data_IF_884765549001
#
_entry.id   IF_884765549001
#
_cell.length_a   1.000
_cell.length_b   1.000
_cell.length_c   1.000
_cell.angle_alpha   90.00
_cell.angle_beta   90.00
_cell.angle_gamma   90.00
#
_symmetry.space_group_name_H-M   'P 1'
#
loop_
_entity.id
_entity.type
_entity.pdbx_description
1 polymer ?
#
# COMPACT_ATOMS: atom_id res chain seq x y z
N UNK A 1 -2.83 -5.85 10.35
CA UNK A 1 -2.19 -4.94 9.57
C UNK A 1 -1.11 -5.53 9.27
N UNK A 2 -0.12 -5.09 8.36
CA UNK A 2 1.07 -5.72 7.56
C UNK A 2 0.37 -7.10 6.72
N UNK A 3 -0.38 -7.06 5.41
CA UNK A 3 -1.06 -8.29 5.45
C UNK A 3 -0.78 -7.95 3.78
N UNK A 4 -0.65 -6.43 2.97
CA UNK A 4 0.09 -6.84 2.03
C UNK A 4 1.29 -7.03 1.76
N UNK A 5 1.91 -7.87 0.80
CA UNK A 5 2.90 -8.17 0.48
C UNK A 5 4.15 -7.12 0.84
N UNK A 6 5.26 -7.07 2.09
CA UNK A 6 6.78 -6.45 2.23
C UNK A 6 7.66 -7.28 2.22
N UNK A 7 9.00 -6.58 1.52
CA UNK A 7 10.21 -6.91 1.38
C UNK A 7 10.91 -7.08 2.74
N UNK A 8 10.38 -6.20 3.45
CA UNK A 8 11.22 -5.60 4.33
C UNK A 8 10.35 -5.62 5.73
N UNK A 9 10.72 -6.66 6.62
CA UNK A 9 9.65 -7.21 7.73
C UNK A 9 9.43 -5.64 8.88
N UNK A 10 11.02 -5.30 8.86
CA UNK A 10 11.40 -4.14 10.07
C UNK A 10 10.20 -3.27 9.50
N UNK A 11 10.03 -2.81 8.35
CA UNK A 11 8.97 -1.76 8.05
C UNK A 11 7.35 -1.83 8.16
N UNK A 12 7.22 -3.09 9.10
CA UNK A 12 5.77 -3.32 9.58
C UNK A 12 5.07 -3.32 8.84
N UNK A 13 5.14 -3.64 7.72
CA UNK A 13 4.56 -3.81 6.99
C UNK A 13 3.76 -2.75 6.23
N UNK A 14 4.63 -1.22 5.88
CA UNK A 14 4.12 0.01 5.53
C UNK A 14 5.09 0.30 4.52
N UNK A 15 5.99 -0.43 4.00
CA UNK A 15 7.02 -0.64 2.88
C UNK A 15 6.05 -1.78 1.79
N UNK A 16 5.31 -1.44 1.68
CA UNK A 16 4.29 -2.21 0.11
C UNK A 16 5.17 -2.74 -0.78
N UNK A 17 5.50 -3.86 -1.49
CA UNK A 17 6.08 -4.04 -2.83
C UNK A 17 5.24 -4.90 -3.34
N UNK A 18 3.84 -5.52 -3.08
CA UNK A 18 3.23 -6.27 -3.86
C UNK A 18 1.44 -5.77 -3.18
N UNK A 19 0.94 -5.21 -4.04
CA UNK A 19 -0.94 -4.80 -3.44
C UNK A 19 -1.47 -5.56 -3.61
N UNK A 20 -1.71 -6.67 -4.16
CA UNK A 20 -2.61 -8.08 -4.57
C UNK A 20 -2.64 -9.26 -4.05
N UNK A 21 -1.39 -9.54 -3.26
CA UNK A 21 -0.98 -10.72 -2.61
C UNK A 21 -0.83 -10.38 -1.04
N UNK A 22 -1.14 -11.05 -0.23
CA UNK A 22 -1.00 -11.01 1.23
C UNK A 22 0.75 -11.65 1.34
N UNK A 23 1.31 -11.65 2.29
CA UNK A 23 2.77 -11.52 3.10
C UNK A 23 2.80 -13.01 3.16
N UNK A 24 3.46 -13.83 2.19
CA UNK A 24 3.99 -14.96 2.15
C UNK A 24 4.23 -15.76 3.66
N UNK A 25 4.89 -14.79 4.45
CA UNK A 25 5.03 -14.95 5.43
C UNK A 25 4.44 -15.98 6.74
N UNK A 26 3.06 -15.38 6.12
CA UNK A 26 2.34 -16.11 7.77
C UNK A 26 1.76 -17.12 6.93
N UNK A 27 2.08 -18.23 5.47
CA UNK A 27 0.99 -19.20 4.96
C UNK A 27 0.90 -18.72 3.25
N UNK A 28 -0.09 -19.82 2.93
CA UNK A 28 -1.10 -19.51 1.83
C UNK A 28 -1.66 -18.36 1.19
N UNK A 29 -1.77 -18.43 0.42
CA UNK A 29 -3.22 -17.19 0.05
C UNK A 29 -4.37 -18.03 0.93
N UNK A 30 -4.96 -19.27 0.84
CA UNK A 30 -5.74 -20.34 1.29
C UNK A 30 -6.24 -19.92 2.57
N UNK A 31 -4.70 -20.09 3.28
CA UNK A 31 -4.79 -19.95 5.26
C UNK A 31 -5.29 -18.26 5.61
N UNK A 32 -4.99 -17.40 4.42
CA UNK A 32 -6.06 -16.31 4.98
C UNK A 32 -7.19 -16.37 5.08
N UNK A 33 -7.65 -16.73 3.73
CA UNK A 33 -9.09 -16.95 3.23
C UNK A 33 -9.71 -17.57 4.75
N UNK A 34 -9.25 -18.82 5.16
CA UNK A 34 -9.83 -19.61 6.37
C UNK A 34 -9.51 -18.68 7.62
N UNK A 35 -8.40 -18.24 7.70
CA UNK A 35 -8.45 -17.10 8.95
C UNK A 35 -9.50 -16.20 8.74
N UNK A 36 -9.87 -15.82 7.71
CA UNK A 36 -10.97 -14.73 8.03
C UNK A 36 -12.09 -15.38 7.69
N UNK A 37 -12.74 -16.03 7.38
CA UNK A 37 -13.55 -17.04 7.33
C UNK A 37 -13.78 -17.54 8.50
N UNK A 38 -13.06 -18.17 9.46
CA UNK A 38 -13.19 -18.10 10.88
C UNK A 38 -13.53 -17.55 12.17
N UNK A 39 -12.83 -16.05 11.39
CA UNK A 39 -12.86 -14.88 12.58
C UNK A 39 -14.47 -14.54 12.25
N UNK A 40 -15.40 -14.53 10.91
CA UNK A 40 -16.64 -14.13 10.51
C UNK A 40 -17.72 -15.15 11.19
N UNK A 41 -17.33 -16.54 11.56
CA UNK A 41 -18.35 -17.75 12.10
C UNK A 41 -18.54 -16.83 13.54
N UNK A 42 -17.37 -16.47 14.06
CA UNK A 42 -17.38 -16.14 15.45
C UNK A 42 -18.30 -14.42 15.38
N UNK A 43 -18.59 -13.93 14.26
CA UNK A 43 -20.02 -13.10 14.18
C UNK A 43 -18.69 -11.61 14.45
N UNK A 44 -17.52 -12.01 14.13
CA UNK A 44 -16.62 -10.40 14.38
C UNK A 44 -16.05 -10.04 13.02
N UNK A 45 -15.47 -9.06 12.88
CA UNK A 45 -15.62 -8.18 12.35
C UNK A 45 -13.97 -7.87 11.67
N UNK A 46 -13.30 -7.95 10.57
CA UNK A 46 -11.65 -7.90 10.42
C UNK A 46 -11.73 -6.66 8.99
N UNK A 47 -10.93 -5.66 9.84
CA UNK A 47 -10.66 -4.53 8.97
C UNK A 47 -8.95 -4.63 8.78
N UNK A 48 -8.83 -3.74 7.56
CA UNK A 48 -7.65 -4.15 6.78
C UNK A 48 -6.65 -2.78 6.87
N UNK A 49 -5.39 -2.72 7.61
CA UNK A 49 -4.66 -1.55 6.93
C UNK A 49 -4.34 -2.00 6.18
N UNK A 50 -4.60 -1.14 5.06
CA UNK A 50 -4.09 -0.82 3.04
C UNK A 50 -3.53 0.21 3.16
N UNK A 51 -2.49 0.01 2.52
CA UNK A 51 -1.11 1.28 2.70
C UNK A 51 -1.56 1.57 1.06
N UNK A 52 -2.24 2.64 0.86
CA UNK A 52 -2.19 3.33 -0.99
C UNK A 52 -1.20 5.01 -0.47
N UNK A 53 -1.11 4.98 0.34
CA UNK A 53 -0.23 6.92 0.41
C UNK A 53 1.47 6.68 0.13
N UNK A 54 1.90 5.75 0.08
CA UNK A 54 3.23 5.78 -0.50
C UNK A 54 3.83 3.95 -0.61
N UNK A 55 4.99 3.77 -1.84
CA UNK A 55 5.08 2.27 -1.73
C UNK A 55 6.84 2.39 -1.83
N UNK A 56 7.02 1.02 -1.39
CA UNK A 56 8.92 0.85 -1.37
C UNK A 56 9.45 1.63 -2.96
N UNK A 57 10.39 1.56 -3.03
CA UNK A 57 11.44 1.90 -3.93
C UNK A 57 11.81 0.99 -4.89
N UNK A 58 11.67 -0.06 -3.70
CA UNK A 58 12.29 -1.44 -4.74
C UNK A 58 12.03 -1.91 -5.88
N UNK A 59 12.77 -1.48 -7.07
CA UNK A 59 12.74 -2.06 -8.56
C UNK A 59 12.67 -3.45 -8.42
N UNK A 60 13.40 -4.56 -7.87
CA UNK A 60 13.63 -6.24 -8.70
C UNK A 60 12.51 -6.73 -8.30
N UNK A 61 11.81 -6.11 -7.36
CA UNK A 61 10.50 -7.06 -6.63
C UNK A 61 9.60 -6.25 -5.99
N UNK A 62 9.80 -4.58 -6.48
CA UNK A 62 8.21 -3.67 -6.56
C UNK A 62 7.62 -3.19 -7.74
N UNK A 63 7.17 -2.11 -7.51
CA UNK A 63 6.68 -1.23 -8.60
C UNK A 63 7.57 0.07 -8.99
N UNK A 64 8.20 0.38 -8.22
CA UNK A 64 9.43 1.26 -8.68
C UNK A 64 10.45 1.22 -10.59
N UNK A 65 10.17 1.73 -11.20
CA UNK A 65 10.93 1.59 -12.48
C UNK A 65 9.95 0.62 -13.03
N UNK A 66 8.25 0.77 -12.68
CA UNK A 66 7.81 -0.88 -13.56
C UNK A 66 8.33 -0.99 -15.30
N UNK A 67 7.90 0.38 -15.85
CA UNK A 67 7.96 0.29 -17.56
C UNK A 67 9.25 0.80 -17.65
N UNK A 68 10.55 0.35 -16.69
CA UNK A 68 11.70 1.09 -16.88
C UNK A 68 12.05 2.61 -16.60
N UNK A 69 10.70 3.09 -16.22
CA UNK A 69 10.51 5.27 -16.27
C UNK A 69 9.92 4.88 -14.90
N UNK A 70 10.87 6.14 -14.48
CA UNK A 70 10.45 7.27 -13.29
C UNK A 70 9.13 7.28 -13.03
N UNK A 71 8.09 7.54 -14.18
CA UNK A 71 7.26 8.27 -13.89
C UNK A 71 5.58 7.32 -14.15
N UNK A 72 5.95 5.71 -14.23
CA UNK A 72 4.04 5.07 -14.58
C UNK A 72 3.57 5.30 -13.63
N UNK A 73 3.43 4.44 -12.24
CA UNK A 73 2.57 4.59 -11.23
C UNK A 73 3.19 6.34 -10.70
N UNK A 74 4.19 6.86 -10.83
CA UNK A 74 4.57 8.13 -9.44
C UNK A 74 4.46 9.18 -9.82
N UNK A 75 4.46 10.11 -9.29
CA UNK A 75 4.97 11.49 -9.83
C UNK A 75 6.63 11.81 -10.12
N UNK A 76 7.08 12.48 -11.03
CA UNK A 76 7.93 12.55 -11.51
C UNK A 76 9.19 13.40 -10.60
N UNK A 77 10.30 13.39 -10.80
CA UNK A 77 11.40 14.31 -10.02
C UNK A 77 10.66 13.97 -8.34
N UNK A 78 11.60 15.10 -7.28
CA UNK A 78 11.52 15.17 -6.55
C UNK A 78 9.65 14.97 -5.67
N UNK A 79 8.54 15.53 -6.70
CA UNK A 79 7.07 15.01 -6.12
C UNK A 79 6.74 13.63 -6.08
N UNK A 80 7.63 12.79 -7.03
CA UNK A 80 7.41 11.28 -6.78
C UNK A 80 8.01 10.84 -5.93
N UNK A 81 9.10 11.31 -4.95
CA UNK A 81 10.08 10.33 -3.96
C UNK A 81 9.64 11.11 -2.76
N UNK A 82 9.30 10.35 -1.26
CA UNK A 82 9.82 10.81 -0.04
C UNK A 82 10.97 10.65 0.68
N UNK A 83 11.52 11.61 0.67
CA UNK A 83 12.71 11.56 1.26
C UNK A 83 12.69 10.77 2.77
N UNK A 84 12.14 11.78 3.68
CA UNK A 84 11.82 11.14 5.11
C UNK A 84 11.54 9.09 5.29
N UNK A 85 11.02 8.31 4.13
CA UNK A 85 10.58 7.62 4.05
C UNK A 85 11.39 6.47 3.21
N UNK A 86 12.21 6.97 2.35
CA UNK A 86 13.00 6.56 1.37
C UNK A 86 12.00 5.85 0.63
N UNK A 87 10.53 6.07 0.10
CA UNK A 87 9.21 5.93 -0.77
C UNK A 87 9.24 6.47 -1.58
N UNK A 88 8.23 5.59 -3.04
CA UNK A 88 7.43 6.46 -4.14
C UNK A 88 6.40 6.94 -3.80
N UNK A 89 5.92 8.01 -4.35
CA UNK A 89 4.46 8.67 -3.56
C UNK A 89 4.06 8.30 -5.47
N UNK A 90 2.79 7.73 -5.24
CA UNK A 90 1.60 7.28 -6.58
C UNK A 90 1.09 9.28 -7.48
N UNK A 91 1.01 8.54 -8.25
CA UNK A 91 0.12 9.52 -9.08
C UNK A 91 -1.33 9.46 -8.86
N UNK A 92 -1.96 10.18 -8.10
CA UNK A 92 -3.11 9.85 -7.92
C UNK A 92 -4.27 10.47 -8.94
N UNK A 93 -3.61 11.17 -9.95
CA UNK A 93 -4.38 12.05 -10.95
C UNK A 93 -4.31 11.18 -12.22
N UNK A 94 -3.71 10.28 -12.19
CA UNK A 94 -3.40 9.22 -13.32
C UNK A 94 -4.75 8.31 -13.31
N UNK A 95 -5.55 8.03 -14.56
CA UNK A 95 -6.37 7.37 -14.40
C UNK A 95 -5.86 5.31 -13.93
N UNK A 96 -4.75 4.98 -14.60
CA UNK A 96 -4.67 4.07 -14.23
C UNK A 96 -3.73 3.67 -12.82
N UNK A 97 -3.47 4.56 -12.37
CA UNK A 97 -3.61 4.79 -10.79
C UNK A 97 -4.28 4.54 -10.08
N UNK A 98 -5.28 5.53 -10.45
CA UNK A 98 -6.16 5.47 -9.78
C UNK A 98 -7.03 3.94 -9.73
N UNK A 99 -7.11 3.24 -11.07
CA UNK A 99 -7.71 2.01 -11.72
C UNK A 99 -6.96 0.91 -10.64
N UNK A 100 -5.79 1.01 -10.87
CA UNK A 100 -4.79 0.33 -9.68
C UNK A 100 -5.20 0.11 -8.68
N UNK A 101 -4.92 1.36 -7.86
CA UNK A 101 -5.73 1.70 -6.83
C UNK A 101 -7.45 1.46 -5.78
N UNK A 102 -8.17 1.67 -6.73
CA UNK A 102 -9.33 1.61 -6.58
C UNK A 102 -9.81 -0.54 -6.66
N UNK A 103 -8.95 -0.76 -7.79
CA UNK A 103 -8.86 -2.41 -7.51
C UNK A 103 -8.65 -3.04 -6.90
N UNK A 104 -7.42 -2.77 -5.87
CA UNK A 104 -6.86 -3.18 -5.33
C UNK A 104 -7.60 -3.23 -3.97
N UNK A 105 -8.25 -2.04 -3.54
CA UNK A 105 -9.45 -2.08 -2.78
C UNK A 105 -10.04 -3.21 -2.89
N UNK A 106 -11.02 -3.06 -3.80
CA UNK A 106 -12.40 -3.94 -4.84
C UNK A 106 -11.20 -6.00 -4.37
N UNK A 107 -10.84 -6.08 -4.74
CA UNK A 107 -9.81 -6.90 -4.89
C UNK A 107 -9.43 -7.49 -2.82
N UNK A 108 -9.50 -6.48 -1.89
CA UNK A 108 -8.85 -7.68 -0.57
C UNK A 108 -10.86 -7.63 -0.25
N UNK A 109 -11.88 -6.77 -0.46
CA UNK A 109 -13.24 -6.98 -0.60
C UNK A 109 -13.61 -8.59 -1.14
N UNK A 110 -13.23 -8.24 -2.24
CA UNK A 110 -14.04 -9.20 -3.39
C UNK A 110 -13.02 -10.70 -2.60
N UNK A 111 -12.21 -11.26 -3.08
CA UNK A 111 -11.15 -12.40 -2.64
C UNK A 111 -11.31 -12.91 -1.48
N UNK A 112 -10.54 -11.86 -0.10
CA UNK A 112 -10.30 -12.19 0.81
C UNK A 112 -11.91 -11.83 1.65
N UNK A 113 -12.66 -10.93 1.57
CA UNK A 113 -13.41 -10.76 2.29
C UNK A 113 -13.41 -9.84 3.94
N UNK A 114 -11.92 -9.18 3.57
CA UNK A 114 -12.42 -8.04 4.51
C UNK A 114 -13.60 -7.01 4.68
N UNK A 115 -13.65 -6.98 5.88
CA UNK A 115 -15.00 -5.93 6.30
C UNK A 115 -14.82 -4.63 5.73
N UNK A 116 -13.63 -3.64 5.40
CA UNK A 116 -13.14 -2.79 5.68
C UNK A 116 -11.84 -2.22 5.78
N UNK A 117 -11.51 -1.03 5.70
CA UNK A 117 -9.94 -0.40 5.66
C UNK A 117 -9.66 0.51 6.45
N UNK A 118 -8.74 0.73 7.59
CA UNK A 118 -8.01 1.40 8.00
C UNK A 118 -7.13 2.18 6.39
N UNK A 119 -7.40 3.34 6.04
CA UNK A 119 -5.68 4.39 4.86
C UNK A 119 -5.22 4.48 6.10
N UNK A 120 -3.65 4.23 5.68
CA UNK A 120 -2.41 4.30 6.12
C UNK A 120 -2.09 5.78 6.05
N UNK A 121 -1.89 6.61 6.80
CA UNK A 121 -0.92 8.03 6.76
C UNK A 121 -1.72 9.01 5.28
N UNK A 122 -3.40 9.12 5.57
CA UNK A 122 -3.75 10.26 4.35
C UNK A 122 -3.46 11.51 5.07
N UNK A 123 -2.89 12.03 5.57
CA UNK A 123 -2.18 13.04 5.59
C UNK A 123 -0.95 13.55 4.38
N UNK A 124 -0.04 12.43 4.17
CA UNK A 124 0.74 12.83 3.21
C UNK A 124 0.48 12.21 1.99
N UNK A 125 -1.14 12.02 1.48
CA UNK A 125 -1.54 11.76 0.28
C UNK A 125 -2.35 13.23 0.25
N UNK A 126 -2.95 14.22 1.17
CA UNK A 126 -3.53 15.56 1.08
C UNK A 126 -2.77 16.83 0.92
N UNK A 127 -1.22 16.71 1.89
CA UNK A 127 -0.61 17.68 2.12
C UNK A 127 0.99 17.07 1.88
N UNK A 128 1.25 18.29 0.15
CA UNK A 128 3.04 18.08 -0.24
C UNK A 128 3.65 18.47 0.67
N UNK A 129 3.33 19.34 1.80
CA UNK A 129 4.61 19.26 2.99
C UNK A 129 5.10 18.43 4.10
N UNK A 130 3.78 17.46 3.95
CA UNK A 130 3.94 16.47 4.47
C UNK A 130 4.13 16.97 6.33
N UNK A 131 4.12 18.35 6.70
CA UNK A 131 4.34 18.61 8.28
C UNK A 131 5.34 18.93 8.02
N UNK A 132 6.41 19.08 7.46
CA UNK A 132 8.16 18.78 7.22
C UNK A 132 8.51 20.22 6.53
N UNK A 133 7.55 20.92 6.69
CA UNK A 133 8.40 22.46 6.47
C UNK A 133 9.08 23.22 8.01
N UNK A 134 9.98 23.33 7.62
CA UNK A 134 10.63 24.22 8.60
C UNK A 134 10.42 25.88 8.40
N UNK A 135 9.42 26.00 9.09
CA UNK A 135 9.07 27.98 9.33
C UNK A 135 10.67 28.35 9.63
N UNK A 136 10.73 29.15 8.05
CA UNK A 136 11.68 30.22 8.04
C UNK A 136 11.05 31.02 9.26
N UNK A 137 12.11 31.44 10.20
CA UNK A 137 11.56 32.73 10.92
C UNK A 137 12.82 33.81 10.05
#
# INVERSE_FOLDING_TARGET
MAIQEHSYYARFGYHVTNFFVPSSRFGTLDDLKSLIDRVHELGLLVLMDIVHSHVSNNVLDGLNMFDGTNAHYFHLGSKGHYWMWDSRLFNYGSWKVQRFLLSNARWWLEEYKFDGFRFNVVTSMMYTHHGLQLISK
#
